data_IF_381411138201
#
_entry.id   IF_381411138201
#
_cell.length_a   1.000
_cell.length_b   1.000
_cell.length_c   1.000
_cell.angle_alpha   90.00
_cell.angle_beta   90.00
_cell.angle_gamma   90.00
#
_symmetry.space_group_name_H-M   'P 1'
#
loop_
_entity.id
_entity.type
_entity.pdbx_description
1 polymer ?
#
# COMPACT_ATOMS: atom_id res chain seq x y z
N UNK A 1 5.25 -8.21 -3.60
CA UNK A 1 4.51 -7.81 -2.69
C UNK A 1 3.44 -8.95 -3.50
N UNK A 2 2.28 -9.53 -2.79
CA UNK A 2 1.57 -10.42 -3.31
C UNK A 2 -0.33 -9.69 -3.29
N UNK A 3 -0.86 -10.16 -4.19
CA UNK A 3 -2.57 -9.72 -3.93
C UNK A 3 -3.49 -11.25 -3.93
N UNK A 4 -3.97 -11.22 -2.97
CA UNK A 4 -5.02 -12.18 -3.25
C UNK A 4 -6.48 -12.19 -3.10
N UNK A 5 -7.28 -13.01 -3.49
CA UNK A 5 -8.83 -12.66 -3.53
C UNK A 5 -9.13 -13.67 -2.40
N UNK A 6 -9.65 -13.53 -0.87
CA UNK A 6 -10.09 -14.60 -0.58
C UNK A 6 -12.17 -14.12 0.17
N UNK A 7 -13.26 -14.97 -0.65
CA UNK A 7 -14.07 -14.86 -0.77
C UNK A 7 -14.83 -13.32 -1.26
N UNK A 8 -15.00 -12.06 0.04
CA UNK A 8 -14.99 -10.72 -0.78
C UNK A 8 -14.01 -10.01 0.03
N UNK A 9 -13.06 -10.32 0.12
CA UNK A 9 -11.65 -9.43 0.77
C UNK A 9 -10.84 -9.59 -0.46
N UNK A 10 -10.15 -8.13 -0.73
CA UNK A 10 -8.82 -8.32 -1.37
C UNK A 10 -7.69 -8.02 -0.29
N UNK A 11 -6.79 -9.11 -0.14
CA UNK A 11 -5.65 -8.87 0.99
C UNK A 11 -4.21 -8.33 0.18
N UNK A 12 -3.58 -7.37 0.49
CA UNK A 12 -2.50 -6.58 0.35
C UNK A 12 -1.61 -7.09 1.22
N UNK A 13 -0.52 -8.57 0.95
CA UNK A 13 0.82 -8.54 1.40
C UNK A 13 1.63 -7.75 1.08
N UNK A 14 2.24 -7.15 1.85
CA UNK A 14 3.52 -6.05 1.55
C UNK A 14 4.34 -6.32 2.58
N UNK A 15 5.68 -6.69 1.94
CA UNK A 15 6.89 -7.29 2.70
C UNK A 15 7.95 -6.24 2.28
N UNK A 16 8.66 -5.79 3.54
CA UNK A 16 10.06 -4.80 3.14
C UNK A 16 10.71 -4.78 4.58
N UNK A 17 12.17 -4.30 4.32
CA UNK A 17 12.82 -4.12 5.75
C UNK A 17 12.66 -3.12 6.59
N UNK A 18 12.08 -2.31 5.87
CA UNK A 18 11.41 -0.89 6.56
C UNK A 18 10.18 -0.36 5.99
N UNK A 19 9.72 0.68 6.44
CA UNK A 19 8.63 1.38 6.03
C UNK A 19 8.29 2.64 6.56
N UNK A 20 8.65 3.52 5.81
CA UNK A 20 7.94 4.95 6.16
C UNK A 20 6.75 5.24 7.27
N UNK A 21 6.10 6.19 7.91
CA UNK A 21 5.27 6.76 8.80
C UNK A 21 4.15 6.57 7.70
N UNK A 22 2.92 5.60 7.71
CA UNK A 22 1.70 5.72 6.92
C UNK A 22 1.95 4.90 5.82
N UNK A 23 3.09 4.74 5.19
CA UNK A 23 3.37 4.26 3.99
C UNK A 23 2.62 2.97 3.60
N UNK A 24 2.04 1.98 4.36
CA UNK A 24 1.28 0.59 4.11
C UNK A 24 0.28 1.28 3.59
N UNK A 25 -0.57 2.22 4.44
CA UNK A 25 -2.16 2.87 4.51
C UNK A 25 -2.39 3.36 3.70
N UNK A 26 -1.02 4.64 2.62
CA UNK A 26 -1.00 5.16 2.17
C UNK A 26 -1.34 4.54 0.76
N UNK A 27 -0.45 3.51 0.25
CA UNK A 27 0.03 2.49 -0.55
C UNK A 27 -1.78 2.27 -0.81
N UNK A 28 -2.05 1.39 0.36
CA UNK A 28 -3.38 0.47 0.01
C UNK A 28 -4.62 1.45 -0.32
N UNK A 29 -4.67 2.79 0.17
CA UNK A 29 -5.81 3.88 -0.26
C UNK A 29 -5.44 4.19 -1.52
N UNK A 30 -4.27 4.41 -1.84
CA UNK A 30 -4.01 4.84 -3.94
C UNK A 30 -4.43 3.55 -4.62
N UNK A 31 -3.86 2.44 -3.99
CA UNK A 31 -4.35 1.18 -4.67
C UNK A 31 -6.25 1.10 -4.98
N UNK A 32 -7.07 1.62 -3.97
CA UNK A 32 -8.07 1.60 -3.96
C UNK A 32 -8.80 2.58 -4.92
N UNK A 33 -8.28 3.98 -5.33
CA UNK A 33 -8.63 5.10 -5.80
C UNK A 33 -8.27 4.98 -6.99
N UNK A 34 -6.76 3.62 -7.37
CA UNK A 34 -7.16 3.67 -8.71
C UNK A 34 -7.89 2.37 -9.43
N UNK A 35 -8.01 1.50 -8.56
CA UNK A 35 -9.27 0.02 -8.74
C UNK A 35 -10.88 0.74 -8.88
N UNK A 36 -10.69 2.21 -8.32
CA UNK A 36 -12.19 2.47 -8.87
C UNK A 36 -12.03 3.61 -9.58
N UNK A 37 -10.78 3.88 -10.16
CA UNK A 37 -11.02 4.76 -11.39
C UNK A 37 -10.94 6.25 -11.31
N UNK A 38 -10.60 6.65 -9.97
CA UNK A 38 -10.97 7.89 -9.53
C UNK A 38 -9.66 8.44 -9.78
N UNK A 39 -8.40 7.81 -10.22
CA UNK A 39 -6.98 8.11 -10.71
C UNK A 39 -6.59 7.21 -11.42
N UNK A 40 -5.95 7.68 -12.84
CA UNK A 40 -4.90 7.04 -13.69
C UNK A 40 -3.97 6.51 -13.87
N UNK A 41 -3.82 5.42 -14.54
CA UNK A 41 -2.64 5.10 -14.30
C UNK A 41 -1.38 5.62 -14.14
N UNK A 42 -1.24 6.55 -15.21
CA UNK A 42 -0.31 7.59 -15.19
C UNK A 42 -0.26 8.64 -13.88
N UNK A 43 -1.37 8.29 -13.36
CA UNK A 43 -0.83 9.83 -11.90
C UNK A 43 -0.49 8.57 -11.06
N UNK A 44 -0.78 7.38 -10.95
CA UNK A 44 0.04 6.38 -10.20
C UNK A 44 1.53 6.62 -10.49
N UNK A 45 1.67 6.25 -11.24
CA UNK A 45 3.40 6.60 -12.07
C UNK A 45 3.57 7.68 -11.80
N UNK A 46 3.56 8.85 -11.83
CA UNK A 46 4.07 9.83 -11.25
C UNK A 46 3.90 10.21 -9.58
N UNK A 47 3.07 9.28 -8.72
CA UNK A 47 2.96 9.30 -7.59
C UNK A 47 4.41 8.10 -6.89
N UNK A 48 4.94 7.49 -7.86
CA UNK A 48 5.46 6.74 -7.87
C UNK A 48 6.93 6.84 -8.24
N UNK A 49 6.83 8.58 -8.92
CA UNK A 49 8.06 8.84 -9.21
C UNK A 49 8.26 10.17 -8.20
N UNK A 50 7.92 10.02 -7.68
CA UNK A 50 7.60 11.58 -6.78
C UNK A 50 7.43 12.77 -7.06
N UNK A 51 6.62 12.64 -8.46
CA UNK A 51 6.07 13.97 -9.56
C UNK A 51 4.48 14.10 -8.14
N UNK A 52 4.42 14.42 -7.62
CA UNK A 52 3.12 14.97 -6.75
C UNK A 52 2.12 16.27 -7.04
N UNK A 53 1.20 15.79 -8.00
CA UNK A 53 0.28 17.26 -8.47
C UNK A 53 -0.64 17.51 -7.31
N UNK A 54 -1.02 18.77 -7.10
CA UNK A 54 -1.68 19.45 -5.85
C UNK A 54 -3.09 18.77 -6.11
N UNK A 55 -3.44 17.76 -7.10
CA UNK A 55 -4.94 17.04 -6.90
C UNK A 55 -5.27 15.87 -6.69
N UNK A 56 -3.58 15.09 -6.38
CA UNK A 56 -3.20 14.03 -5.84
C UNK A 56 -2.85 13.94 -4.40
N UNK A 57 -3.55 13.89 -3.59
CA UNK A 57 -3.62 13.87 -1.83
C UNK A 57 -3.47 12.52 -1.37
N UNK A 58 -2.25 11.83 -1.59
CA UNK A 58 -1.96 10.37 -1.00
C UNK A 58 -2.20 10.44 0.40
N UNK A 59 -2.01 11.76 1.76
CA UNK A 59 -2.32 11.96 2.52
C UNK A 59 -3.76 11.91 2.90
N UNK A 60 -5.01 12.53 2.75
CA UNK A 60 -6.12 12.18 2.07
C UNK A 60 -6.59 10.79 1.62
N UNK A 61 -6.10 10.00 1.62
CA UNK A 61 -6.61 8.84 1.22
C UNK A 61 -5.91 7.70 1.70
N UNK A 62 -5.31 7.78 3.17
CA UNK A 62 -4.97 6.87 3.90
C UNK A 62 -5.73 5.90 4.26
N UNK A 63 -5.87 4.72 4.23
CA UNK A 63 -6.95 3.66 4.59
C UNK A 63 -6.96 3.67 5.76
N UNK A 64 -8.10 2.96 6.17
CA UNK A 64 -8.26 3.13 8.00
C UNK A 64 -7.41 2.27 8.60
N UNK A 65 -7.26 2.28 9.70
CA UNK A 65 -5.97 1.12 10.49
C UNK A 65 -6.77 -0.36 10.83
N UNK A 66 -8.26 -0.48 10.94
CA UNK A 66 -8.50 -1.69 11.21
C UNK A 66 -8.27 -2.94 9.86
N UNK A 67 -7.68 -2.91 9.22
CA UNK A 67 -7.56 -2.92 7.77
C UNK A 67 -5.84 -3.38 8.02
N UNK A 68 -5.64 -2.97 8.68
CA UNK A 68 -3.80 -3.13 8.20
C UNK A 68 -3.09 -3.90 9.86
N UNK A 69 -2.96 -4.91 9.42
CA UNK A 69 -2.23 -5.53 10.69
C UNK A 69 -0.71 -6.82 9.96
N UNK A 70 -0.26 -6.56 11.50
CA UNK A 70 1.48 -7.29 11.09
C UNK A 70 1.18 -8.90 10.78
N UNK A 71 1.60 -9.35 9.77
CA UNK A 71 1.45 -10.89 9.28
C UNK A 71 2.68 -11.54 10.00
N UNK A 72 4.05 -11.05 9.72
CA UNK A 72 5.11 -11.95 10.09
C UNK A 72 6.66 -11.00 10.30
N UNK A 73 7.28 -11.35 10.61
CA UNK A 73 8.84 -10.98 10.69
C UNK A 73 9.65 -11.90 10.69
N UNK A 74 10.58 -11.74 9.72
CA UNK A 74 11.56 -12.54 9.34
C UNK A 74 12.63 -12.36 10.49
N UNK A 75 13.58 -13.46 11.28
CA UNK A 75 14.85 -13.31 11.44
C UNK A 75 15.38 -14.20 10.94
N UNK A 76 17.53 -13.97 10.32
CA UNK A 76 17.53 -14.82 10.21
C UNK A 76 17.84 -15.98 11.12
N UNK A 77 18.22 -17.16 10.82
CA UNK A 77 18.19 -18.19 11.18
C UNK A 77 19.59 -18.65 12.10
N UNK A 78 19.38 -18.24 13.32
CA UNK A 78 20.38 -18.22 14.09
C UNK A 78 21.21 -19.63 14.53
N UNK A 79 22.01 -20.40 13.12
CA UNK A 79 22.48 -21.90 13.59
C UNK A 79 23.67 -21.51 12.73
N UNK A 80 24.56 -21.15 13.94
CA UNK A 80 26.29 -21.60 13.65
C UNK A 80 26.08 -22.81 14.87
#
# INVERSE_FOLDING_TARGET
AVVEQEGDLILFRIEGSHFIWRMVRRLAGVLVKLGHGEITVTDFEELLAGRCQSRLDVAAWTAPSSGLFLDGVKYRDTKQ
#
